data_IF_948216656999
#
_entry.id   IF_948216656999
#
_cell.length_a   1.000
_cell.length_b   1.000
_cell.length_c   1.000
_cell.angle_alpha   90.00
_cell.angle_beta   90.00
_cell.angle_gamma   90.00
#
_symmetry.space_group_name_H-M   'P 1'
#
loop_
_entity.id
_entity.type
_entity.pdbx_description
1 polymer ?
#
# COMPACT_ATOMS: atom_id res chain seq x y z
N UNK A 1 -6.47 -23.44 -11.43
CA UNK A 1 -5.70 -24.20 -10.39
C UNK A 1 -4.47 -22.93 -10.21
N UNK A 2 -4.05 -21.94 -8.97
CA UNK A 2 -3.08 -21.29 -8.55
C UNK A 2 -2.00 -21.99 -8.41
N UNK A 3 -0.50 -22.22 -9.61
CA UNK A 3 0.91 -22.34 -9.07
C UNK A 3 1.12 -22.15 -7.83
N UNK A 4 1.55 -23.06 -7.19
CA UNK A 4 2.71 -23.31 -5.88
C UNK A 4 2.98 -22.19 -5.90
N UNK A 5 3.94 -21.60 -7.30
CA UNK A 5 4.93 -20.43 -6.72
C UNK A 5 4.16 -19.08 -6.83
N UNK A 6 3.15 -18.99 -6.90
CA UNK A 6 2.22 -17.53 -7.12
C UNK A 6 1.65 -17.42 -5.62
N UNK A 7 1.71 -18.95 -4.73
CA UNK A 7 0.85 -18.65 -3.83
C UNK A 7 1.92 -18.25 -3.03
N UNK A 8 3.45 -18.82 -2.82
CA UNK A 8 4.09 -18.71 -2.30
C UNK A 8 4.64 -16.93 -2.35
N UNK A 9 4.63 -16.39 -3.36
CA UNK A 9 4.85 -14.79 -4.22
C UNK A 9 3.74 -13.97 -3.27
N UNK A 10 2.37 -14.25 -3.25
CA UNK A 10 0.70 -14.09 -2.54
C UNK A 10 1.82 -13.84 -1.07
N UNK A 11 1.86 -14.99 -0.60
CA UNK A 11 2.24 -14.85 0.86
C UNK A 11 3.57 -14.00 1.10
N UNK A 12 4.42 -14.15 0.08
CA UNK A 12 5.69 -13.01 0.87
C UNK A 12 5.37 -11.54 0.70
N UNK A 13 4.71 -11.26 -0.63
CA UNK A 13 3.54 -9.90 -0.85
C UNK A 13 3.03 -9.45 0.55
N UNK A 14 2.37 -9.75 1.51
CA UNK A 14 0.98 -9.90 1.97
C UNK A 14 2.54 -9.81 3.88
N UNK A 15 3.28 -10.90 3.56
CA UNK A 15 4.29 -10.70 4.96
C UNK A 15 5.35 -9.32 4.91
N UNK A 16 5.37 -8.85 3.90
CA UNK A 16 6.48 -8.03 3.48
C UNK A 16 5.39 -6.52 4.01
N UNK A 17 4.15 -6.58 3.18
CA UNK A 17 3.13 -5.62 3.35
C UNK A 17 3.22 -5.36 5.39
N UNK A 18 3.03 -6.41 5.92
CA UNK A 18 2.58 -6.25 7.20
C UNK A 18 3.70 -5.91 8.00
N UNK A 19 5.11 -5.99 7.77
CA UNK A 19 6.44 -5.55 8.07
C UNK A 19 6.53 -4.11 7.81
N UNK A 20 5.71 -3.52 6.36
CA UNK A 20 6.03 -2.10 6.21
C UNK A 20 5.10 -1.68 6.90
N UNK A 21 3.90 -1.95 7.60
CA UNK A 21 2.88 -0.99 7.88
C UNK A 21 3.58 -1.05 9.35
N UNK A 22 4.02 -1.93 10.54
CA UNK A 22 4.94 -1.85 11.40
C UNK A 22 6.14 -0.99 11.21
N UNK A 23 6.62 -0.74 10.20
CA UNK A 23 8.11 0.22 10.24
C UNK A 23 6.73 1.70 10.00
N UNK A 24 5.71 2.05 9.42
CA UNK A 24 4.92 2.88 9.68
C UNK A 24 4.38 3.24 10.72
N UNK A 25 4.14 2.61 11.64
CA UNK A 25 3.78 2.73 13.47
C UNK A 25 4.85 3.24 13.93
N UNK A 26 5.78 2.95 13.57
CA UNK A 26 7.19 3.08 14.40
C UNK A 26 7.66 4.17 14.11
N UNK A 27 7.69 4.58 12.62
CA UNK A 27 8.17 5.92 12.30
C UNK A 27 6.87 7.17 12.56
N UNK A 28 6.08 6.55 12.73
CA UNK A 28 5.31 7.82 13.82
C UNK A 28 5.59 7.71 15.35
N UNK A 29 5.40 6.73 15.93
CA UNK A 29 6.21 6.78 17.51
C UNK A 29 7.55 7.92 17.44
N UNK A 30 8.30 7.88 16.29
CA UNK A 30 9.51 8.86 16.24
C UNK A 30 9.27 10.28 15.51
N UNK A 31 8.12 10.08 15.15
CA UNK A 31 7.69 11.59 14.73
C UNK A 31 8.25 11.90 13.39
N UNK A 32 8.69 10.90 12.13
CA UNK A 32 9.17 10.48 11.40
C UNK A 32 8.00 10.46 10.24
N UNK A 33 6.97 11.17 9.99
CA UNK A 33 6.09 11.77 9.09
C UNK A 33 6.22 11.55 7.94
N UNK A 34 7.17 11.72 7.58
CA UNK A 34 8.04 11.23 5.55
C UNK A 34 7.78 9.66 5.77
N UNK A 35 9.04 8.59 6.46
CA UNK A 35 9.03 7.39 6.58
C UNK A 35 7.59 6.76 6.90
N UNK A 36 6.53 7.36 7.97
CA UNK A 36 5.55 6.75 8.06
C UNK A 36 4.57 6.88 6.95
N UNK A 37 4.21 7.80 6.13
CA UNK A 37 3.89 7.94 5.06
C UNK A 37 4.19 6.83 3.65
N UNK A 38 5.75 6.95 3.59
CA UNK A 38 5.91 6.13 2.87
C UNK A 38 6.12 4.91 3.09
N UNK A 39 5.89 4.06 4.31
CA UNK A 39 5.79 2.82 4.73
C UNK A 39 4.32 2.20 4.74
N UNK A 40 3.67 3.50 4.88
CA UNK A 40 1.94 3.26 4.38
C UNK A 40 1.84 2.74 3.45
N UNK A 41 2.08 3.80 2.43
CA UNK A 41 2.28 3.26 0.84
C UNK A 41 2.71 2.23 0.50
N UNK A 42 3.28 1.71 1.20
CA UNK A 42 4.05 0.32 0.47
C UNK A 42 3.95 -0.52 1.02
N UNK A 43 3.37 -0.54 2.15
CA UNK A 43 2.45 -1.80 3.01
C UNK A 43 1.04 -1.83 1.65
N UNK A 44 -0.41 -0.60 1.86
CA UNK A 44 -0.99 -0.98 0.65
C UNK A 44 -0.74 -1.23 -0.66
N UNK A 45 0.43 -1.20 -1.51
CA UNK A 45 0.82 -1.23 -2.70
C UNK A 45 1.47 -2.71 -2.55
N UNK A 46 2.14 -3.31 -1.67
CA UNK A 46 2.69 -5.00 -1.60
C UNK A 46 1.15 -5.54 -0.95
N UNK A 47 0.14 -5.32 -0.22
CA UNK A 47 -0.76 -6.02 0.07
C UNK A 47 -1.83 -6.00 -1.31
N UNK A 48 -2.09 -4.90 -1.79
CA UNK A 48 -2.75 -5.32 -3.50
C UNK A 48 -1.63 -6.10 -4.36
N UNK A 49 -0.42 -6.14 -4.17
CA UNK A 49 -0.10 -6.81 -4.88
C UNK A 49 -0.15 -8.22 -4.96
N UNK A 50 -0.32 -8.60 -3.15
CA UNK A 50 -0.79 -9.95 -3.02
C UNK A 50 -1.79 -10.86 -3.66
N UNK A 51 -3.33 -9.97 -3.42
CA UNK A 51 -4.05 -9.95 -4.07
C UNK A 51 -4.13 -10.25 -6.27
N UNK A 52 -3.60 -9.54 -6.91
CA UNK A 52 -3.12 -9.48 -7.91
C UNK A 52 -2.18 -10.90 -8.70
N UNK A 53 -1.50 -11.05 -7.27
CA UNK A 53 -0.61 -12.71 -7.74
C UNK A 53 -1.54 -14.12 -7.83
N UNK A 54 -2.86 -13.65 -7.33
CA UNK A 54 -3.81 -14.60 -6.84
C UNK A 54 -4.30 -15.05 -8.60
N UNK A 55 -4.65 -13.81 -9.21
CA UNK A 55 -5.44 -14.10 -10.26
C UNK A 55 -4.26 -13.95 -11.67
N UNK A 56 -3.13 -14.16 -11.17
CA UNK A 56 -1.92 -14.63 -12.27
C UNK A 56 -1.89 -12.93 -13.22
N UNK A 57 -1.90 -12.18 -12.22
CA UNK A 57 -1.56 -10.59 -12.49
C UNK A 57 -0.31 -10.07 -12.59
N UNK A 58 0.88 -10.29 -12.80
CA UNK A 58 2.29 -9.94 -12.60
C UNK A 58 2.78 -8.42 -13.27
N UNK A 59 2.85 -7.66 -12.16
CA UNK A 59 3.67 -6.01 -11.88
C UNK A 59 4.27 -6.24 -11.35
N UNK A 60 5.18 -5.19 -11.38
CA UNK A 60 6.32 -4.52 -10.87
C UNK A 60 6.32 -3.21 -10.61
N UNK A 61 5.61 -2.74 -11.34
CA UNK A 61 5.15 -1.28 -11.30
C UNK A 61 4.77 -0.55 -10.35
N UNK A 62 4.62 0.54 -9.91
CA UNK A 62 4.23 1.30 -8.53
C UNK A 62 2.79 1.44 -8.33
N UNK A 63 2.14 1.91 -9.74
CA UNK A 63 0.81 2.56 -10.24
C UNK A 63 0.09 0.71 -10.47
N UNK A 64 -0.81 1.21 -9.36
CA UNK A 64 -1.76 -0.17 -9.47
C UNK A 64 -3.04 -0.08 -9.40
N UNK A 65 -3.29 1.11 -9.79
CA UNK A 65 -5.03 1.47 -9.55
C UNK A 65 -5.84 0.92 -10.35
N UNK A 66 -5.22 1.14 -11.90
CA UNK A 66 -5.91 0.51 -12.81
C UNK A 66 -5.84 -0.84 -12.93
N UNK A 67 -4.77 -1.97 -12.48
CA UNK A 67 -5.04 -2.99 -12.36
C UNK A 67 -5.64 -3.32 -11.25
N UNK A 68 -5.84 -2.86 -10.21
CA UNK A 68 -7.00 -3.43 -8.90
C UNK A 68 -8.02 -3.09 -9.33
N UNK A 69 -8.56 -2.18 -9.88
CA UNK A 69 -10.01 -1.64 -10.54
C UNK A 69 -10.63 -2.63 -11.44
N UNK A 70 -9.68 -3.28 -12.84
CA UNK A 70 -9.76 -4.21 -13.44
C UNK A 70 -9.87 -5.85 -12.99
N UNK A 71 -9.15 -6.00 -11.78
CA UNK A 71 -9.01 -7.13 -11.86
C UNK A 71 -9.39 -7.79 -10.59
N UNK A 72 -9.50 -6.94 -9.12
CA UNK A 72 -10.18 -7.17 -8.07
C UNK A 72 -11.91 -6.50 -7.66
N UNK A 73 -12.61 -6.88 -8.70
CA UNK A 73 -13.82 -6.38 -8.67
C UNK A 73 -14.87 -7.57 -8.07
N UNK A 74 -14.20 -8.71 -7.43
CA UNK A 74 -15.10 -10.01 -6.92
C UNK A 74 -14.19 -9.51 -5.38
N UNK A 75 -14.08 -8.20 -5.36
CA UNK A 75 -13.98 -7.54 -3.63
C UNK A 75 -15.27 -7.07 -3.24
N UNK A 76 -16.36 -6.63 -4.39
CA UNK A 76 -17.17 -5.87 -4.38
C UNK A 76 -16.78 -4.13 -3.20
N UNK A 77 -17.56 -3.86 -2.08
CA UNK A 77 -17.44 -2.63 -1.76
C UNK A 77 -15.67 -2.52 -0.78
N UNK A 78 -15.10 -3.42 -0.69
CA UNK A 78 -13.50 -3.30 -0.29
C UNK A 78 -12.92 -3.24 -1.31
N UNK A 79 -13.08 -3.77 -2.58
CA UNK A 79 -12.41 -2.39 -3.73
C UNK A 79 -12.35 -1.24 -3.86
N UNK A 80 -13.54 -0.51 -3.26
CA UNK A 80 -13.64 0.90 -2.70
C UNK A 80 -12.56 1.62 -1.84
N UNK A 81 -12.87 0.60 -0.96
CA UNK A 81 -11.27 0.93 0.31
C UNK A 81 -10.25 1.15 -0.46
N UNK A 82 -9.70 -0.18 -1.23
CA UNK A 82 -8.66 -0.31 -1.86
C UNK A 82 -8.21 1.30 -2.86
N UNK A 83 -9.30 1.44 -3.56
CA UNK A 83 -9.15 2.77 -4.30
C UNK A 83 -8.75 3.94 -3.68
N UNK A 84 -9.30 4.00 -2.77
CA UNK A 84 -9.10 5.19 -2.17
C UNK A 84 -8.01 5.38 -1.14
N UNK A 85 -7.38 4.24 -0.84
CA UNK A 85 -5.95 3.94 -0.35
C UNK A 85 -5.00 4.53 -1.35
N UNK A 86 -4.81 3.87 -2.71
CA UNK A 86 -4.11 3.96 -3.68
C UNK A 86 -4.19 5.22 -4.13
N UNK A 87 -5.37 5.57 -4.30
CA UNK A 87 -5.59 7.21 -4.36
C UNK A 87 -4.41 8.14 -3.81
N UNK A 88 -5.22 8.22 -2.36
CA UNK A 88 -4.54 8.61 -1.48
C UNK A 88 -2.78 8.97 -1.54
N UNK A 89 -2.41 7.55 -1.13
CA UNK A 89 -0.90 7.19 -1.02
C UNK A 89 -0.21 7.29 -2.28
N UNK A 90 -0.58 7.30 -3.39
CA UNK A 90 0.07 7.38 -4.80
C UNK A 90 0.41 9.00 -5.10
N UNK A 91 -0.04 9.97 -4.62
CA UNK A 91 -0.16 11.42 -5.10
C UNK A 91 1.08 11.81 -4.22
N UNK A 92 1.95 11.21 -3.04
CA UNK A 92 2.73 11.61 -2.14
C UNK A 92 4.22 10.82 -2.60
N UNK A 93 4.20 9.69 -3.27
CA UNK A 93 5.18 9.16 -3.50
C UNK A 93 6.98 9.61 -3.42
N UNK A 94 6.82 10.33 -4.23
CA UNK A 94 8.32 11.13 -4.29
C UNK A 94 8.41 12.67 -3.66
N UNK A 95 6.97 13.36 -3.19
CA UNK A 95 7.09 14.46 -2.51
C UNK A 95 7.23 13.73 -0.94
N UNK A 96 6.97 12.68 -0.11
CA UNK A 96 7.45 11.82 1.51
C UNK A 96 8.96 11.90 1.06
N UNK A 97 9.78 11.67 0.50
CA UNK A 97 11.47 11.45 0.09
C UNK A 97 12.18 12.21 -0.71
N UNK A 98 11.58 13.39 -1.37
CA UNK A 98 12.84 13.59 -2.18
C UNK A 98 12.05 15.45 -2.06
N UNK A 99 13.03 16.02 -1.44
CA UNK A 99 12.75 17.96 -2.01
C UNK A 99 11.98 18.18 -2.77
N UNK A 100 10.67 19.69 -3.48
CA UNK A 100 10.19 19.43 -4.67
C UNK A 100 10.12 20.36 -4.51
N UNK A 101 10.06 21.14 -5.75
CA UNK A 101 9.98 23.01 -5.99
C UNK A 101 8.61 23.03 -6.01
N UNK A 102 7.79 23.67 -5.02
CA UNK A 102 6.57 24.60 -4.94
C UNK A 102 6.57 26.08 -5.57
N UNK A 103 6.04 26.36 -6.64
CA UNK A 103 6.44 27.67 -7.49
C UNK A 103 7.69 27.97 -7.39
N UNK A 104 8.41 29.32 -6.69
CA UNK A 104 9.13 29.11 -6.69
C UNK A 104 10.64 29.04 -5.39
N UNK A 105 9.75 28.15 -4.19
CA UNK A 105 10.45 27.66 -3.09
C UNK A 105 10.55 26.32 -3.46
N UNK A 106 11.61 26.07 -2.77
CA UNK A 106 12.35 24.61 -2.45
C UNK A 106 11.10 23.79 -0.92
N UNK A 107 10.70 23.00 -1.35
CA UNK A 107 9.41 22.08 -0.11
C UNK A 107 10.52 20.91 0.40
N UNK A 108 10.75 20.07 1.40
CA UNK A 108 11.03 19.24 2.04
C UNK A 108 10.04 18.09 2.18
N UNK A 109 9.99 16.71 2.29
CA UNK A 109 9.04 16.04 2.86
C UNK A 109 8.06 15.73 4.38
N UNK A 110 9.67 16.74 4.82
CA UNK A 110 9.09 17.28 6.30
C UNK A 110 8.02 18.54 6.31
N UNK A 111 8.23 19.36 5.65
CA UNK A 111 7.11 20.34 5.19
C UNK A 111 5.97 20.23 4.92
N UNK A 112 5.81 18.82 4.05
CA UNK A 112 4.81 18.81 3.06
C UNK A 112 3.63 17.80 3.93
N UNK A 113 4.33 16.53 4.84
CA UNK A 113 4.04 15.49 5.17
C UNK A 113 4.00 15.80 6.27
N UNK A 114 2.42 15.73 7.21
CA UNK A 114 1.75 15.88 8.41
C UNK A 114 1.74 14.55 9.17
N UNK A 115 1.92 14.77 10.38
CA UNK A 115 0.95 13.43 11.15
C UNK A 115 -0.29 13.30 10.74
N UNK A 116 -0.86 14.15 10.46
CA UNK A 116 -2.37 13.51 9.97
C UNK A 116 -2.56 12.30 8.89
N UNK A 117 -1.92 13.18 7.68
CA UNK A 117 -1.52 12.29 6.58
C UNK A 117 -0.72 10.42 6.98
N UNK A 118 0.31 10.73 8.23
CA UNK A 118 0.65 9.42 8.42
C UNK A 118 -0.45 8.83 9.19
N UNK A 119 -1.06 9.04 9.87
CA UNK A 119 -1.99 8.66 10.62
C UNK A 119 -3.04 7.90 9.99
N UNK A 120 -3.78 8.77 8.67
CA UNK A 120 -4.11 8.13 7.76
C UNK A 120 -4.08 7.20 7.13
N UNK A 121 -2.76 7.17 6.66
CA UNK A 121 -1.88 6.38 5.48
C UNK A 121 -1.94 5.02 6.62
N UNK A 122 -1.90 4.53 7.86
CA UNK A 122 -1.69 4.12 9.06
C UNK A 122 -3.00 2.86 8.50
N UNK A 123 -4.11 3.63 9.08
CA UNK A 123 -5.27 3.23 9.03
C UNK A 123 -5.70 2.78 7.47
N UNK A 124 -5.33 3.56 6.51
CA UNK A 124 -5.47 2.38 5.08
C UNK A 124 -5.20 1.29 4.96
N UNK A 125 -3.31 1.00 5.77
CA UNK A 125 -2.45 0.23 5.43
C UNK A 125 -2.91 -0.76 6.28
N UNK A 126 -3.84 -0.72 7.58
CA UNK A 126 -4.72 -1.91 8.35
C UNK A 126 -5.82 -2.09 7.83
N UNK A 127 -6.66 -1.30 7.09
CA UNK A 127 -7.64 -1.84 6.18
C UNK A 127 -7.17 -2.94 5.09
N UNK A 128 -6.34 -2.39 4.38
CA UNK A 128 -6.27 -2.72 3.28
C UNK A 128 -5.17 -4.37 3.71
N UNK A 129 -4.36 -4.33 4.50
CA UNK A 129 -4.14 -5.57 4.89
C UNK A 129 -4.91 -7.16 5.66
N UNK A 130 -5.90 -6.25 5.89
CA UNK A 130 -7.12 -6.99 6.64
C UNK A 130 -8.02 -7.50 5.42
N UNK A 131 -8.04 -6.52 4.33
CA UNK A 131 -8.86 -7.25 3.20
C UNK A 131 -8.16 -7.94 2.43
N UNK A 132 -6.44 -8.14 2.45
CA UNK A 132 -5.71 -8.68 2.04
C UNK A 132 -5.31 -9.71 1.94
N UNK A 133 -5.70 -10.21 3.68
CA UNK A 133 -5.57 -11.23 4.39
C UNK A 133 -7.10 -11.93 3.92
N UNK A 134 -8.20 -11.64 4.15
CA UNK A 134 -9.56 -12.15 4.03
C UNK A 134 -9.16 -13.02 2.75
N UNK A 135 -9.06 -12.34 1.49
CA UNK A 135 -8.66 -12.09 0.11
C UNK A 135 -8.20 -13.50 0.08
N UNK A 136 -6.76 -13.45 0.16
CA UNK A 136 -5.94 -14.79 0.29
C UNK A 136 -6.08 -16.03 1.01
N UNK A 137 -7.23 -15.81 2.43
CA UNK A 137 -7.58 -17.15 3.31
C UNK A 137 -8.71 -17.50 2.35
N UNK A 138 -9.73 -17.07 1.82
CA UNK A 138 -11.01 -17.60 0.44
C UNK A 138 -10.02 -18.75 -0.59
N UNK A 139 -8.83 -17.55 -0.57
CA UNK A 139 -8.43 -18.80 -2.22
C UNK A 139 -7.40 -19.77 -1.25
N UNK A 140 -7.21 -19.94 0.12
CA UNK A 140 -6.66 -21.05 0.17
C UNK A 140 -4.81 -21.02 0.53
N UNK A 141 -4.80 -19.80 0.31
CA UNK A 141 -3.12 -19.41 0.19
C UNK A 141 -2.46 -18.98 1.45
N UNK A 142 -3.64 -18.89 3.01
CA UNK A 142 -2.83 -18.26 3.98
C UNK A 142 -3.85 -18.50 4.76
#
# INVERSE_FOLDING_TARGET
MILPKFREYARAFLNIAKKDNIRAKRALELKDYPECFFYSQQSVEKSVKAMLEVKLIYKKEYDIIAEASNNLQDLGEDLDIILNALDYLSGAWNMSRYPFFNGNSVTTPEEFVTEEMCVQGIKYSDEVIRIAENYLRKYGII
#
